data_IF_052419790103
#
_entry.id   IF_052419790103
#
_cell.length_a   1.000
_cell.length_b   1.000
_cell.length_c   1.000
_cell.angle_alpha   90.00
_cell.angle_beta   90.00
_cell.angle_gamma   90.00
#
_symmetry.space_group_name_H-M   'P 1'
#
loop_
_entity.id
_entity.type
_entity.pdbx_description
1 polymer ?
#
# COMPACT_ATOMS: atom_id res chain seq x y z
N UNK A 1 -1.95 -5.81 51.79
CA UNK A 1 -1.18 -6.24 50.49
C UNK A 1 -2.14 -5.54 49.81
N UNK A 2 -0.83 -4.68 49.00
CA UNK A 2 -1.90 -3.04 48.53
C UNK A 2 -2.00 -3.32 46.77
N UNK A 3 -3.12 -3.49 46.83
CA UNK A 3 -3.34 -3.69 45.23
C UNK A 3 -2.90 -2.24 44.31
N UNK A 4 -1.49 -2.55 43.81
CA UNK A 4 -1.33 -1.73 42.67
C UNK A 4 -2.53 -1.69 41.73
N UNK A 5 -3.04 -0.41 41.40
CA UNK A 5 -3.91 -0.09 40.39
C UNK A 5 -2.79 0.26 39.44
N UNK A 6 -2.60 -0.58 38.11
CA UNK A 6 -2.22 0.06 37.10
C UNK A 6 -2.89 1.04 36.59
N UNK A 7 -2.87 2.45 36.57
CA UNK A 7 -3.24 3.18 35.57
C UNK A 7 -2.14 3.22 34.39
N UNK A 8 -2.98 2.62 33.81
CA UNK A 8 -2.32 2.37 32.00
C UNK A 8 -2.99 4.01 31.74
N UNK A 9 -1.62 4.41 31.52
CA UNK A 9 -1.54 5.87 30.73
C UNK A 9 -2.05 5.73 29.10
N UNK A 10 -2.96 6.27 29.34
CA UNK A 10 -4.16 6.49 27.55
C UNK A 10 -3.26 7.61 26.88
N UNK A 11 -2.11 6.92 26.61
CA UNK A 11 -1.36 7.65 25.03
C UNK A 11 -2.03 7.91 24.19
N UNK A 12 -1.96 9.19 23.86
CA UNK A 12 -3.45 9.90 23.01
C UNK A 12 -2.83 8.59 21.50
N UNK A 13 -4.16 7.87 21.30
CA UNK A 13 -4.49 7.35 20.03
C UNK A 13 -4.29 8.35 18.64
N UNK A 14 -3.15 8.57 18.57
CA UNK A 14 -2.59 9.85 16.99
C UNK A 14 -2.49 8.86 16.20
N UNK A 15 -2.61 7.61 15.99
CA UNK A 15 -1.46 7.38 14.48
C UNK A 15 -3.11 7.53 13.27
N UNK A 16 -2.72 8.34 12.35
CA UNK A 16 -3.23 7.92 10.92
C UNK A 16 -3.72 6.53 10.60
N UNK A 17 -4.51 6.38 10.09
CA UNK A 17 -4.58 5.44 9.45
C UNK A 17 -4.00 5.17 7.91
N UNK A 18 -3.15 4.54 7.34
CA UNK A 18 -2.21 4.16 6.37
C UNK A 18 -2.42 2.52 5.44
N UNK A 19 -3.38 2.39 5.05
CA UNK A 19 -3.03 0.57 4.41
C UNK A 19 -1.65 0.79 3.59
N UNK A 20 -1.97 -0.71 3.29
CA UNK A 20 -0.54 -0.96 1.61
C UNK A 20 -1.07 -2.22 1.40
N UNK A 21 -0.38 -1.54 0.39
CA UNK A 21 -0.58 -2.55 -1.08
C UNK A 21 0.75 -3.04 -1.29
N UNK A 22 1.46 -4.49 -1.43
CA UNK A 22 2.27 -4.96 -1.95
C UNK A 22 2.31 -5.67 -2.93
N UNK A 23 3.32 -5.30 -4.06
CA UNK A 23 3.01 -5.46 -5.57
C UNK A 23 4.59 -6.07 -5.65
N UNK A 24 4.24 -7.54 -6.27
CA UNK A 24 6.07 -8.29 -6.78
C UNK A 24 5.56 -7.99 -8.45
N UNK A 25 6.96 -7.04 -8.83
CA UNK A 25 6.75 -7.55 -10.57
C UNK A 25 8.01 -8.14 -11.14
N UNK A 26 7.85 -8.56 -11.97
CA UNK A 26 8.57 -9.23 -12.71
C UNK A 26 10.01 -8.47 -13.19
N UNK A 27 10.99 -9.06 -13.61
CA UNK A 27 12.12 -8.20 -14.28
C UNK A 27 12.18 -7.53 -15.43
N UNK A 28 11.17 -7.62 -16.22
CA UNK A 28 10.94 -6.68 -17.17
C UNK A 28 10.28 -5.80 -16.47
N UNK A 29 9.31 -5.73 -15.58
CA UNK A 29 7.92 -4.84 -15.11
C UNK A 29 9.01 -3.84 -14.61
N UNK A 30 9.88 -4.80 -13.58
CA UNK A 30 10.72 -4.13 -12.93
C UNK A 30 11.43 -2.91 -14.01
N UNK A 31 12.24 -2.99 -14.52
CA UNK A 31 13.15 -2.25 -15.40
C UNK A 31 12.18 -1.26 -16.11
N UNK A 32 11.05 -1.62 -16.75
CA UNK A 32 9.75 -0.43 -16.88
C UNK A 32 9.26 0.49 -15.88
N UNK A 33 9.09 0.07 -14.53
CA UNK A 33 8.74 0.38 -13.62
C UNK A 33 10.25 1.63 -13.25
N UNK A 34 10.76 0.98 -13.21
CA UNK A 34 13.20 1.60 -13.03
C UNK A 34 12.95 3.03 -14.16
N UNK A 35 11.81 2.68 -15.63
CA UNK A 35 12.66 3.88 -16.31
C UNK A 35 11.55 5.44 -16.44
N UNK A 36 12.60 6.66 -16.46
CA UNK A 36 12.11 7.48 -16.07
C UNK A 36 11.67 8.44 -17.37
N UNK A 37 10.46 9.29 -17.39
CA UNK A 37 9.56 9.39 -15.94
C UNK A 37 8.72 8.20 -16.68
N UNK A 38 7.88 7.79 -15.35
CA UNK A 38 6.63 7.29 -15.39
C UNK A 38 5.97 7.61 -14.10
N UNK A 39 5.09 6.80 -14.31
CA UNK A 39 3.40 7.01 -12.97
C UNK A 39 3.29 5.29 -13.00
N UNK A 40 2.31 5.77 -11.51
CA UNK A 40 2.09 4.44 -10.97
C UNK A 40 1.02 5.05 -10.51
N UNK A 41 -0.20 4.18 -11.10
CA UNK A 41 -1.57 4.13 -10.42
C UNK A 41 -2.29 3.02 -10.27
N UNK A 42 -2.65 2.85 -8.95
CA UNK A 42 -3.19 2.12 -8.07
C UNK A 42 -4.87 2.17 -7.78
N UNK A 43 -5.70 1.22 -7.90
CA UNK A 43 -6.66 1.44 -8.02
C UNK A 43 -7.58 0.75 -7.02
N UNK A 44 -7.94 0.58 -6.38
CA UNK A 44 -9.14 -0.27 -5.16
C UNK A 44 -10.82 0.05 -5.46
N UNK A 45 -11.40 -1.11 -6.04
CA UNK A 45 -12.80 -0.83 -6.20
C UNK A 45 -13.17 0.20 -7.03
N UNK A 46 -12.16 0.66 -7.86
CA UNK A 46 -12.56 1.62 -8.99
C UNK A 46 -11.64 3.32 -8.18
N UNK A 47 -11.52 3.26 -6.60
CA UNK A 47 -10.64 4.48 -6.62
C UNK A 47 -9.55 4.33 -6.59
N UNK A 48 -8.83 5.44 -7.03
CA UNK A 48 -7.67 5.56 -7.85
C UNK A 48 -6.55 6.48 -7.14
N UNK A 49 -5.41 6.34 -6.74
CA UNK A 49 -4.31 7.42 -6.75
C UNK A 49 -3.20 7.11 -7.65
N UNK A 50 -2.44 8.27 -7.90
CA UNK A 50 -1.73 7.89 -8.82
C UNK A 50 -0.15 8.44 -8.12
N UNK A 51 1.20 8.02 -8.32
CA UNK A 51 2.09 8.59 -8.01
C UNK A 51 3.40 8.45 -8.95
N UNK A 52 4.67 9.45 -9.13
CA UNK A 52 5.31 9.64 -9.81
C UNK A 52 6.52 8.10 -9.37
N UNK A 53 7.16 7.18 -10.58
CA UNK A 53 7.76 6.37 -10.20
C UNK A 53 8.98 7.16 -9.34
N UNK A 54 9.92 8.12 -9.78
CA UNK A 54 10.52 8.95 -9.28
C UNK A 54 10.68 9.36 -8.04
N UNK A 55 9.13 9.55 -7.34
CA UNK A 55 9.23 9.71 -5.83
C UNK A 55 9.01 8.44 -5.12
N UNK A 56 8.52 7.53 -5.26
CA UNK A 56 8.63 5.87 -4.80
C UNK A 56 9.61 5.03 -5.24
N UNK A 57 11.08 5.51 -5.69
CA UNK A 57 12.25 4.91 -6.18
C UNK A 57 12.84 5.47 -4.97
N UNK A 58 13.01 7.72 -4.99
CA UNK A 58 13.74 7.93 -4.26
C UNK A 58 13.23 8.05 -3.12
N UNK A 59 12.09 7.76 -3.01
CA UNK A 59 11.52 8.02 -1.28
C UNK A 59 10.82 9.46 -0.79
N UNK A 60 10.85 9.65 -1.90
CA UNK A 60 9.79 11.26 -2.02
C UNK A 60 8.86 11.25 -0.66
N UNK A 61 8.55 10.15 0.02
CA UNK A 61 7.42 9.96 1.11
C UNK A 61 7.69 8.54 2.01
N UNK A 62 7.75 8.79 3.57
CA UNK A 62 8.42 7.74 4.58
C UNK A 62 7.40 6.37 4.53
N UNK A 63 6.65 7.09 3.39
CA UNK A 63 4.74 6.08 3.25
C UNK A 63 5.42 5.09 2.22
N UNK A 64 5.80 5.22 0.96
CA UNK A 64 5.71 3.98 -0.32
C UNK A 64 7.27 3.61 -1.00
N UNK A 65 7.41 2.53 -1.28
CA UNK A 65 8.79 2.14 -1.02
C UNK A 65 9.10 1.37 -2.43
N UNK A 66 10.07 1.48 -3.20
CA UNK A 66 10.58 0.47 -3.92
C UNK A 66 11.86 -0.74 -2.77
N UNK A 67 11.65 -1.63 -3.29
CA UNK A 67 12.75 -2.73 -2.99
C UNK A 67 13.14 -3.53 -4.44
N UNK A 68 14.45 -2.68 -5.09
CA UNK A 68 14.93 -2.99 -6.19
C UNK A 68 15.20 -4.87 -6.27
N UNK A 69 16.39 -5.69 -4.91
CA UNK A 69 16.44 -6.49 -5.02
C UNK A 69 15.15 -7.50 -4.99
N UNK A 70 14.38 -7.60 -4.68
CA UNK A 70 12.85 -8.11 -4.63
C UNK A 70 11.91 -7.92 -5.61
N UNK A 71 12.10 -6.74 -6.03
CA UNK A 71 11.32 -6.51 -7.40
C UNK A 71 9.86 -5.83 -6.55
N UNK A 72 9.86 -5.47 -5.38
CA UNK A 72 8.82 -5.38 -4.73
C UNK A 72 8.65 -3.73 -3.96
N UNK A 73 7.46 -3.13 -4.92
CA UNK A 73 6.44 -2.21 -4.36
C UNK A 73 5.37 -2.13 -3.48
N UNK A 74 5.85 -1.38 -2.49
CA UNK A 74 4.88 -0.93 -1.54
C UNK A 74 4.55 0.39 -1.60
N UNK A 75 2.99 0.18 -1.60
CA UNK A 75 2.37 1.49 -1.42
C UNK A 75 1.38 1.68 -0.52
N UNK A 76 1.46 2.94 0.28
CA UNK A 76 0.40 3.25 1.35
C UNK A 76 -0.45 4.21 1.22
N UNK A 77 -1.62 3.44 1.29
CA UNK A 77 -2.98 4.57 0.83
C UNK A 77 -3.76 4.36 2.05
N UNK A 78 -4.52 5.89 1.73
CA UNK A 78 -5.79 5.94 2.66
C UNK A 78 -6.67 5.21 2.18
N UNK A 79 -6.69 4.68 1.75
CA UNK A 79 -8.23 3.85 0.55
C UNK A 79 -8.32 2.81 1.99
N UNK A 80 -10.04 3.11 2.00
CA UNK A 80 -10.79 1.49 2.78
C UNK A 80 -11.31 0.68 2.34
N UNK A 81 -11.01 -0.28 1.87
CA UNK A 81 -11.68 -1.16 1.38
C UNK A 81 -13.12 -1.48 1.96
N UNK A 82 -14.34 -1.56 1.01
CA UNK A 82 -15.63 -1.22 1.57
C UNK A 82 -15.96 -3.17 1.58
N UNK A 83 -15.10 -4.18 1.50
CA UNK A 83 -15.25 -5.32 2.40
C UNK A 83 -13.79 -5.99 2.19
N UNK A 84 -14.50 -7.24 2.88
CA UNK A 84 -12.71 -7.87 3.14
C UNK A 84 -11.76 -8.48 2.01
N UNK A 85 -12.69 -8.40 0.77
CA UNK A 85 -12.23 -8.69 -0.45
C UNK A 85 -12.62 -7.68 -1.51
N UNK A 86 -11.49 -7.18 -2.34
CA UNK A 86 -11.77 -6.03 -3.33
C UNK A 86 -11.13 -6.72 -4.88
N UNK A 87 -11.63 -5.86 -5.71
CA UNK A 87 -10.51 -5.04 -7.15
C UNK A 87 -9.72 -4.89 -6.90
N UNK A 88 -8.00 -4.87 -7.11
CA UNK A 88 -6.80 -4.14 -7.58
C UNK A 88 -6.43 -4.19 -8.65
N UNK A 89 -6.32 -3.31 -8.79
CA UNK A 89 -5.54 -2.67 -10.52
C UNK A 89 -4.24 -2.38 -10.01
N UNK A 90 -3.09 -2.18 -10.57
CA UNK A 90 -1.78 -1.41 -11.25
C UNK A 90 -1.59 -1.36 -12.15
N UNK A 91 -1.73 0.17 -12.70
CA UNK A 91 -1.28 0.71 -13.88
C UNK A 91 0.18 1.24 -14.22
N UNK A 92 1.11 0.90 -14.59
CA UNK A 92 2.20 1.84 -15.45
C UNK A 92 2.14 2.51 -16.16
N UNK A 93 2.16 3.92 -16.45
CA UNK A 93 1.92 4.72 -17.83
C UNK A 93 3.37 5.48 -17.59
N UNK A 94 4.20 5.79 -18.73
CA UNK A 94 4.65 6.72 -19.17
C UNK A 94 4.39 7.50 -20.51
N UNK A 95 4.76 8.87 -20.46
CA UNK A 95 4.67 9.98 -21.06
C UNK A 95 2.81 9.91 -21.66
N UNK A 96 2.17 9.44 -20.60
CA UNK A 96 0.44 9.01 -21.00
C UNK A 96 0.29 8.05 -21.75
N UNK A 97 1.01 6.97 -21.93
CA UNK A 97 0.77 5.59 -22.56
C UNK A 97 0.85 4.50 -21.44
N UNK A 98 0.16 3.56 -21.31
CA UNK A 98 0.11 2.30 -20.92
C UNK A 98 1.27 1.44 -20.86
N UNK A 99 2.27 1.56 -20.18
CA UNK A 99 3.06 0.19 -20.44
C UNK A 99 2.88 -1.15 -19.95
N UNK A 100 2.05 -0.83 -18.67
CA UNK A 100 1.51 -2.53 -18.36
C UNK A 100 0.24 -1.69 -17.54
N UNK A 101 -0.52 -2.54 -17.49
CA UNK A 101 -1.66 -2.79 -16.46
C UNK A 101 -2.29 -4.63 -15.94
N UNK A 102 -2.19 -4.60 -14.34
CA UNK A 102 -2.65 -5.91 -14.11
C UNK A 102 -3.66 -5.48 -13.39
N UNK A 103 -4.71 -6.76 -12.98
CA UNK A 103 -5.77 -6.68 -12.10
C UNK A 103 -6.26 -7.84 -11.50
N UNK A 104 -6.14 -7.78 -9.89
CA UNK A 104 -6.45 -9.23 -9.37
C UNK A 104 -7.78 -8.67 -8.45
N UNK A 105 -9.18 -9.59 -9.05
CA UNK A 105 -10.06 -9.79 -9.05
C UNK A 105 -11.02 -9.90 -7.61
N UNK A 106 -10.55 -10.62 -6.45
CA UNK A 106 -10.46 -10.98 -5.44
C UNK A 106 -9.21 -10.60 -4.56
N UNK A 107 -9.00 -9.68 -4.40
CA UNK A 107 -8.08 -9.20 -3.25
C UNK A 107 -7.99 -9.28 -2.11
N UNK A 108 -8.05 -10.47 -0.99
CA UNK A 108 -8.00 -10.20 0.49
C UNK A 108 -7.28 -8.68 1.21
N UNK A 109 -7.92 -8.22 2.16
CA UNK A 109 -7.74 -7.26 2.52
C UNK A 109 -7.18 -7.76 4.15
N UNK A 110 -6.22 -7.56 4.85
CA UNK A 110 -6.28 -8.23 6.13
C UNK A 110 -6.40 -6.77 7.13
N UNK A 111 -7.03 -6.71 8.16
CA UNK A 111 -7.44 -5.39 9.00
C UNK A 111 -6.16 -5.92 10.02
N UNK A 112 -5.47 -4.31 10.38
CA UNK A 112 -4.65 -4.69 11.38
C UNK A 112 -5.12 -2.74 12.68
N UNK A 113 -4.37 -3.07 13.61
CA UNK A 113 -4.80 -1.99 14.77
C UNK A 113 -3.87 -1.57 14.96
N UNK A 114 -3.15 -0.58 14.71
CA UNK A 114 -1.48 0.33 14.82
C UNK A 114 -1.45 0.72 16.09
N UNK A 115 -2.56 1.08 16.68
CA UNK A 115 -2.67 1.11 17.53
C UNK A 115 -3.00 0.64 18.76
N UNK A 116 -3.39 -0.78 18.71
CA UNK A 116 -3.61 -2.12 19.11
C UNK A 116 -5.36 -1.72 19.18
N UNK A 117 -6.37 -2.62 19.70
CA UNK A 117 -7.80 -2.69 19.28
C UNK A 117 -8.46 -1.93 20.01
N UNK A 118 -8.10 -1.58 20.93
CA UNK A 118 -8.90 -0.81 22.09
C UNK A 118 -8.51 1.21 21.22
N UNK A 119 -7.61 0.97 20.86
CA UNK A 119 -7.58 2.85 20.21
C UNK A 119 -7.36 2.24 18.66
N UNK A 120 -8.46 2.99 17.86
CA UNK A 120 -8.79 2.97 16.76
C UNK A 120 -7.14 3.74 15.74
N UNK A 121 -7.50 3.79 14.35
CA UNK A 121 -7.93 3.47 13.44
C UNK A 121 -7.55 1.80 12.90
N UNK A 122 -8.75 0.87 12.55
CA UNK A 122 -8.46 -0.33 12.04
C UNK A 122 -7.99 0.09 10.28
N UNK A 123 -6.76 -0.75 10.19
CA UNK A 123 -6.33 -0.33 8.33
C UNK A 123 -5.91 -1.55 8.01
N UNK A 124 -6.08 -1.48 6.47
CA UNK A 124 -6.02 -2.62 5.42
C UNK A 124 -4.42 -2.33 4.65
N UNK A 125 -4.22 -4.20 4.64
CA UNK A 125 -3.38 -4.21 4.20
C UNK A 125 -3.40 -5.46 3.13
N UNK A 126 -2.82 -5.35 1.87
CA UNK A 126 -3.26 -6.46 1.14
C UNK A 126 -1.30 -6.77 0.19
N UNK A 127 -1.71 -8.18 -0.44
CA UNK A 127 -0.05 -8.72 -0.79
C UNK A 127 0.69 -9.47 -0.10
N UNK A 128 1.75 -9.57 -0.75
CA UNK A 128 2.12 -9.44 -2.34
C UNK A 128 1.48 -10.34 -3.17
N UNK A 129 1.00 -9.04 -4.14
CA UNK A 129 0.96 -9.28 -5.45
C UNK A 129 1.32 -9.41 -6.70
N UNK A 130 1.96 -10.84 -6.80
CA UNK A 130 2.54 -10.81 -8.20
C UNK A 130 1.95 -10.23 -9.40
N UNK A 131 2.63 -10.10 -10.21
CA UNK A 131 1.72 -10.17 -11.84
C UNK A 131 1.04 -11.66 -12.41
N UNK A 132 -0.28 -11.90 -12.63
CA UNK A 132 -0.49 -12.81 -12.90
C UNK A 132 -0.11 -13.24 -14.18
#
# INVERSE_FOLDING_TARGET
MTAAVLLASCNPCNALCVGQLKFVLSEAEATDFTAMPSSARVCVDGTCFERSSELLINGGSLADSWDAPTRTLSVRNDLQPKAATGKVTFTLERDGTQVFRHAWENVEFREYSPNGDACGPVCFAAGPLSSP
#
